data_IF_486846697378
#
_entry.id   IF_486846697378
#
_cell.length_a   1.000
_cell.length_b   1.000
_cell.length_c   1.000
_cell.angle_alpha   90.00
_cell.angle_beta   90.00
_cell.angle_gamma   90.00
#
_symmetry.space_group_name_H-M   'P 1'
#
loop_
_entity.id
_entity.type
_entity.pdbx_description
1 polymer ?
#
# COMPACT_ATOMS: atom_id res chain seq x y z
N UNK A 1 0.10 3.33 -15.34
CA UNK A 1 -0.52 2.97 -14.57
C UNK A 1 -0.84 4.50 -13.92
N UNK A 2 -2.53 4.03 -13.98
CA UNK A 2 -3.80 4.74 -12.74
C UNK A 2 -3.77 4.32 -11.78
N UNK A 3 -3.46 4.92 -10.72
CA UNK A 3 -3.48 4.43 -9.15
C UNK A 3 -4.42 5.73 -8.44
N UNK A 4 -5.52 5.02 -7.94
CA UNK A 4 -7.19 5.89 -7.49
C UNK A 4 -7.30 5.29 -6.32
N UNK A 5 -7.08 6.49 -4.70
CA UNK A 5 -7.47 6.12 -3.77
C UNK A 5 -9.36 5.85 -3.52
N UNK A 6 -9.75 4.66 -3.31
CA UNK A 6 -11.05 4.46 -3.02
C UNK A 6 -11.85 5.48 -2.33
N UNK A 7 -11.18 6.41 -1.38
CA UNK A 7 -11.98 7.20 -1.24
C UNK A 7 -12.03 8.79 -2.31
N UNK A 8 -11.68 8.44 -3.31
CA UNK A 8 -11.31 9.94 -3.76
C UNK A 8 -12.84 10.08 -4.36
N UNK A 9 -13.56 11.60 -4.24
CA UNK A 9 -14.75 11.81 -4.09
C UNK A 9 -15.55 11.71 -2.61
N UNK A 10 -14.92 11.51 -1.65
CA UNK A 10 -15.59 11.53 -0.31
C UNK A 10 -16.27 12.55 0.35
N UNK A 11 -14.95 13.75 -0.24
CA UNK A 11 -15.24 15.02 0.21
C UNK A 11 -17.03 15.46 0.06
N UNK A 12 -17.39 14.94 -0.82
CA UNK A 12 -18.68 15.35 -1.83
C UNK A 12 -19.83 15.11 -0.80
N UNK A 13 -19.89 13.77 -0.21
CA UNK A 13 -20.78 13.19 0.28
C UNK A 13 -21.39 14.29 1.66
N UNK A 14 -22.69 14.21 1.73
CA UNK A 14 -23.09 15.36 2.76
C UNK A 14 -23.44 14.91 3.84
N UNK A 15 -23.00 13.53 4.33
CA UNK A 15 -22.89 12.87 5.23
C UNK A 15 -21.99 12.18 5.80
N UNK A 16 -20.62 13.16 5.75
CA UNK A 16 -19.13 13.32 6.32
C UNK A 16 -18.58 11.47 6.65
N UNK A 17 -18.32 10.59 5.35
CA UNK A 17 -17.82 9.44 6.06
C UNK A 17 -16.55 9.86 6.67
N UNK A 18 -16.15 8.97 7.68
CA UNK A 18 -14.81 8.95 8.16
C UNK A 18 -13.76 8.89 7.29
N UNK A 19 -12.32 9.24 7.19
CA UNK A 19 -11.41 8.91 6.34
C UNK A 19 -10.93 10.84 5.81
N UNK A 20 -9.69 10.56 5.26
CA UNK A 20 -9.29 11.80 4.51
C UNK A 20 -10.64 12.14 3.97
N UNK A 21 -11.20 14.02 3.71
CA UNK A 21 -12.03 13.82 2.88
C UNK A 21 -11.66 14.78 1.25
N UNK A 22 -10.99 13.53 0.59
CA UNK A 22 -10.59 14.02 -0.43
C UNK A 22 -12.02 14.28 -1.60
N UNK A 23 -11.89 15.54 -2.41
CA UNK A 23 -12.91 15.90 -3.43
C UNK A 23 -12.22 15.55 -4.87
N UNK A 24 -11.65 15.73 -5.35
CA UNK A 24 -10.75 15.15 -6.73
C UNK A 24 -9.13 15.13 -6.50
N UNK A 25 -8.23 14.31 -6.86
CA UNK A 25 -7.10 14.20 -6.91
C UNK A 25 -6.40 13.31 -5.82
N UNK A 26 -7.28 12.42 -5.39
CA UNK A 26 -6.72 11.39 -4.87
C UNK A 26 -6.81 10.04 -5.97
N UNK A 27 -5.53 10.53 -7.05
CA UNK A 27 -5.71 9.63 -8.37
C UNK A 27 -4.62 10.18 -9.09
N UNK A 28 -3.22 9.29 -9.78
CA UNK A 28 -2.61 9.74 -10.05
C UNK A 28 -2.12 8.68 -11.79
N UNK A 29 -1.92 8.98 -12.01
CA UNK A 29 -1.23 8.63 -13.44
C UNK A 29 0.56 8.35 -13.65
N UNK A 30 1.11 7.59 -13.26
CA UNK A 30 2.84 7.64 -13.39
C UNK A 30 2.85 6.28 -14.25
N UNK A 31 4.20 6.92 -14.71
CA UNK A 31 5.11 5.50 -14.85
C UNK A 31 6.04 5.02 -13.49
N UNK A 32 6.06 3.39 -13.67
CA UNK A 32 6.38 2.92 -12.38
C UNK A 32 7.79 2.40 -12.58
N UNK A 33 8.85 2.69 -11.90
CA UNK A 33 10.25 1.85 -12.35
C UNK A 33 10.88 1.33 -11.02
N UNK A 34 11.22 0.04 -11.16
CA UNK A 34 11.56 -0.46 -9.85
C UNK A 34 12.00 -2.05 -9.79
N UNK A 35 12.48 -3.41 -8.91
CA UNK A 35 12.85 -4.36 -8.69
C UNK A 35 11.58 -5.27 -8.66
N UNK A 36 11.58 -6.28 -9.45
CA UNK A 36 10.16 -7.58 -9.40
C UNK A 36 10.15 -7.94 -7.83
N UNK A 37 9.06 -7.70 -7.37
CA UNK A 37 9.26 -8.34 -5.80
C UNK A 37 9.41 -9.27 -5.90
N UNK A 38 9.29 -10.45 -6.22
CA UNK A 38 10.02 -11.90 -6.47
C UNK A 38 11.53 -12.07 -6.08
N UNK A 39 11.96 -11.32 -6.94
CA UNK A 39 13.64 -11.14 -7.02
C UNK A 39 14.20 -10.50 -5.92
N UNK A 40 13.53 -9.74 -4.91
CA UNK A 40 13.64 -9.75 -3.12
C UNK A 40 13.70 -10.49 -2.27
N UNK A 41 12.07 -11.49 -2.44
CA UNK A 41 11.72 -12.08 -1.57
C UNK A 41 12.43 -13.92 -1.97
N UNK A 42 12.83 -13.87 -2.86
CA UNK A 42 13.55 -15.03 -3.18
C UNK A 42 15.31 -14.51 -2.96
N UNK A 43 16.10 -13.81 -2.76
CA UNK A 43 17.02 -13.33 -2.02
C UNK A 43 16.96 -12.94 -0.85
N UNK A 44 15.85 -13.38 0.09
CA UNK A 44 15.57 -13.40 1.51
C UNK A 44 15.59 -14.78 1.77
N UNK A 45 15.34 -15.54 0.34
CA UNK A 45 15.29 -16.78 0.72
C UNK A 45 13.88 -17.39 0.83
N UNK A 46 13.05 -16.91 0.35
CA UNK A 46 11.23 -17.04 -0.44
C UNK A 46 10.70 -16.93 0.32
N UNK A 47 9.29 -17.41 0.09
CA UNK A 47 8.05 -17.21 1.00
C UNK A 47 7.87 -18.44 1.93
N UNK A 48 7.50 -18.67 2.95
CA UNK A 48 7.60 -20.07 4.12
C UNK A 48 6.29 -20.67 3.57
N UNK A 49 6.38 -21.73 3.25
CA UNK A 49 5.58 -23.10 3.22
C UNK A 49 3.78 -22.67 3.94
N UNK A 50 2.48 -22.69 3.76
CA UNK A 50 1.96 -22.03 3.67
C UNK A 50 1.30 -20.58 3.70
N UNK A 51 2.47 -20.17 3.81
CA UNK A 51 2.04 -18.24 3.29
C UNK A 51 1.36 -17.92 2.29
N UNK A 52 -0.14 -17.65 2.55
CA UNK A 52 -1.22 -17.08 1.38
C UNK A 52 -0.67 -15.69 0.79
N UNK A 53 -0.33 -15.35 1.66
CA UNK A 53 -0.72 -12.81 1.96
C UNK A 53 1.40 -12.87 2.24
N UNK A 54 1.29 -11.54 1.40
CA UNK A 54 2.58 -10.97 1.61
C UNK A 54 1.88 -9.39 2.09
N UNK A 55 2.02 -9.22 3.33
CA UNK A 55 1.70 -7.31 3.96
C UNK A 55 3.20 -7.07 3.98
N UNK A 56 2.96 -5.60 3.25
CA UNK A 56 4.00 -4.33 3.34
C UNK A 56 3.13 -3.47 4.42
N UNK A 57 4.15 -2.66 5.63
CA UNK A 57 4.48 -2.43 6.86
C UNK A 57 5.06 -0.95 6.59
N UNK A 58 4.71 -0.14 6.59
CA UNK A 58 5.72 1.33 7.25
C UNK A 58 6.79 1.28 8.16
N UNK A 59 7.92 1.14 7.80
CA UNK A 59 9.09 0.73 8.60
C UNK A 59 9.90 2.49 9.22
N UNK A 60 8.78 3.25 9.20
CA UNK A 60 9.87 4.40 9.37
C UNK A 60 9.33 5.01 10.93
N UNK A 61 10.37 5.50 11.52
CA UNK A 61 10.37 5.92 13.04
C UNK A 61 8.91 7.34 13.24
N UNK A 62 8.19 6.63 14.08
CA UNK A 62 6.88 7.68 14.05
C UNK A 62 7.69 8.88 14.98
N UNK A 63 7.06 9.90 15.12
CA UNK A 63 7.19 11.15 16.30
C UNK A 63 6.84 10.24 17.70
N UNK A 64 7.67 10.81 18.57
CA UNK A 64 6.88 10.61 19.54
C UNK A 64 5.50 11.31 20.31
N UNK A 65 4.76 10.33 20.84
CA UNK A 65 3.28 10.43 20.72
C UNK A 65 2.07 10.16 20.15
N UNK A 66 2.92 9.36 18.98
CA UNK A 66 1.89 8.87 18.06
C UNK A 66 1.64 7.03 18.45
N UNK A 67 0.36 7.21 18.31
CA UNK A 67 0.23 5.76 18.31
C UNK A 67 0.39 5.23 17.01
N UNK A 68 1.17 4.11 16.89
CA UNK A 68 1.14 3.15 15.67
C UNK A 68 0.40 2.95 14.71
N UNK A 69 -0.50 2.13 15.94
CA UNK A 69 -2.03 1.49 15.20
C UNK A 69 -2.76 2.66 14.29
N UNK A 70 -2.59 4.12 14.45
CA UNK A 70 -3.44 5.35 13.82
C UNK A 70 -3.13 5.73 12.46
N UNK A 71 -1.64 5.50 12.61
CA UNK A 71 -0.66 6.17 11.37
C UNK A 71 0.03 4.81 10.62
N UNK A 72 0.13 4.23 10.86
CA UNK A 72 0.90 2.72 10.13
C UNK A 72 -0.20 2.29 9.38
N UNK A 73 0.24 2.75 7.83
CA UNK A 73 -0.95 1.90 7.24
C UNK A 73 -0.24 0.40 7.10
N UNK A 74 -0.99 -0.67 6.82
CA UNK A 74 -0.49 -1.99 6.41
C UNK A 74 -1.43 -2.58 5.71
N UNK A 75 -1.05 -3.21 4.45
CA UNK A 75 -1.59 -3.89 3.34
C UNK A 75 -1.00 -5.00 2.48
N UNK A 76 -2.14 -6.25 2.61
CA UNK A 76 -1.86 -7.24 2.64
C UNK A 76 -2.17 -7.53 1.17
N UNK A 77 -1.38 -8.38 0.51
CA UNK A 77 -1.38 -8.63 -1.08
C UNK A 77 -1.60 -10.52 -1.12
N UNK A 78 -2.18 -10.90 -2.23
CA UNK A 78 -2.34 -12.49 -2.52
C UNK A 78 -0.66 -12.38 -2.97
N UNK A 79 -0.15 -13.78 -2.44
CA UNK A 79 1.34 -14.24 -3.14
C UNK A 79 1.30 -14.19 -4.24
N UNK A 80 0.48 -14.98 -4.39
CA UNK A 80 0.15 -14.95 -6.21
C UNK A 80 0.58 -13.36 -6.86
N UNK A 81 0.20 -12.48 -6.25
CA UNK A 81 0.39 -11.03 -6.92
C UNK A 81 1.87 -11.05 -6.99
N UNK A 82 2.94 -11.74 -6.28
CA UNK A 82 3.87 -11.60 -6.61
C UNK A 82 5.21 -11.88 -7.50
N UNK A 83 4.54 -12.49 -8.70
CA UNK A 83 4.90 -12.63 -10.38
C UNK A 83 4.68 -11.00 -10.50
N UNK A 84 3.92 -10.79 -10.62
CA UNK A 84 3.50 -9.16 -11.58
C UNK A 84 4.35 -7.81 -10.49
N UNK A 85 4.10 -8.08 -9.09
CA UNK A 85 4.37 -6.94 -8.30
C UNK A 85 5.73 -6.30 -8.57
N UNK A 86 5.60 -5.04 -8.55
CA UNK A 86 7.00 -4.07 -8.56
C UNK A 86 7.40 -3.29 -7.00
N UNK A 87 8.55 -3.66 -6.49
CA UNK A 87 8.99 -2.35 -5.64
C UNK A 87 9.75 -1.07 -6.39
N UNK A 88 8.72 -0.55 -6.18
CA UNK A 88 8.87 0.97 -6.92
C UNK A 88 9.36 1.86 -6.62
N UNK A 89 10.46 2.91 -6.44
CA UNK A 89 10.90 4.01 -6.44
C UNK A 89 10.63 5.01 -6.88
#
# INVERSE_FOLDING_TARGET
MVLQCSGNGRGYFPNKPSGTPWQVGAAGCVVWSGVPVRWVVDALGGVEAGMSYLTGTGGEKLPDGLDPKSVIVERSVPAAALADALLAW
#
